data_IF_494140656954
#
_entry.id   IF_494140656954
#
_cell.length_a   1.000
_cell.length_b   1.000
_cell.length_c   1.000
_cell.angle_alpha   90.00
_cell.angle_beta   90.00
_cell.angle_gamma   90.00
#
_symmetry.space_group_name_H-M   'P 1'
#
loop_
_entity.id
_entity.type
_entity.pdbx_description
1 polymer ?
#
# COMPACT_ATOMS: atom_id res chain seq x y z
N UNK A 1 54.57 20.12 -22.14
CA UNK A 1 53.49 20.90 -21.34
C UNK A 1 52.45 20.48 -22.23
N UNK A 2 52.20 20.58 -23.23
CA UNK A 2 50.42 20.21 -23.94
C UNK A 2 50.24 18.81 -24.22
N UNK A 3 50.88 18.11 -24.05
CA UNK A 3 50.90 16.19 -23.69
C UNK A 3 49.79 16.12 -21.94
N UNK A 4 50.62 17.20 -21.12
CA UNK A 4 49.82 16.61 -19.94
C UNK A 4 48.62 17.32 -19.15
N UNK A 5 48.47 19.02 -20.60
CA UNK A 5 47.53 19.30 -20.01
C UNK A 5 46.26 18.59 -20.76
N UNK A 6 46.16 17.91 -22.07
CA UNK A 6 45.27 16.88 -22.60
C UNK A 6 45.23 15.86 -21.97
N UNK A 7 45.86 14.87 -21.22
CA UNK A 7 45.70 13.96 -20.38
C UNK A 7 44.77 14.05 -19.22
N UNK A 8 45.15 15.34 -18.67
CA UNK A 8 44.42 15.90 -17.81
C UNK A 8 42.98 16.33 -18.30
N UNK A 9 42.51 17.32 -19.00
CA UNK A 9 41.27 17.13 -20.20
C UNK A 9 40.68 15.99 -20.25
N UNK A 10 41.13 14.57 -20.55
CA UNK A 10 40.81 13.90 -20.97
C UNK A 10 40.36 12.98 -19.83
N UNK A 11 40.63 12.72 -18.72
CA UNK A 11 40.80 12.60 -17.06
C UNK A 11 39.50 13.19 -16.51
N UNK A 12 39.63 14.60 -16.46
CA UNK A 12 38.34 15.11 -16.13
C UNK A 12 36.82 15.20 -16.75
N UNK A 13 37.07 14.95 -18.09
CA UNK A 13 35.67 14.57 -18.76
C UNK A 13 35.63 13.03 -18.57
N UNK A 14 36.12 11.80 -18.58
CA UNK A 14 35.62 11.06 -17.94
C UNK A 14 35.02 10.89 -16.76
N UNK A 15 35.77 11.68 -15.89
CA UNK A 15 35.36 11.64 -14.63
C UNK A 15 33.66 12.40 -14.29
N UNK A 16 33.46 12.90 -15.38
CA UNK A 16 32.21 14.32 -15.32
C UNK A 16 31.72 12.85 -16.04
N UNK A 17 31.34 12.56 -17.11
CA UNK A 17 31.07 11.30 -17.48
C UNK A 17 30.11 10.41 -17.01
N UNK A 18 31.12 10.15 -15.85
CA UNK A 18 30.77 8.85 -15.03
C UNK A 18 30.10 9.22 -13.93
N UNK A 19 30.37 10.80 -13.38
CA UNK A 19 29.79 11.50 -12.33
C UNK A 19 27.92 11.53 -12.65
N UNK A 20 27.84 12.02 -14.01
CA UNK A 20 26.44 12.45 -14.48
C UNK A 20 26.00 11.04 -14.35
N UNK A 21 26.73 9.99 -15.32
CA UNK A 21 25.85 8.53 -15.49
C UNK A 21 25.16 7.85 -14.09
N UNK A 22 26.58 8.25 -12.74
CA UNK A 22 26.16 7.84 -11.73
C UNK A 22 25.00 8.59 -10.49
N UNK A 23 24.54 9.74 -10.83
CA UNK A 23 23.74 10.44 -10.78
C UNK A 23 21.92 10.44 -10.95
N UNK A 24 22.13 10.33 -12.62
CA UNK A 24 21.19 9.92 -13.44
C UNK A 24 20.48 8.61 -12.73
N UNK A 25 21.53 7.39 -13.15
CA UNK A 25 21.18 5.77 -12.63
C UNK A 25 20.60 5.69 -11.35
N UNK A 26 21.64 6.48 -10.05
CA UNK A 26 20.70 6.51 -8.96
C UNK A 26 19.16 7.21 -8.88
N UNK A 27 19.14 7.91 -9.42
CA UNK A 27 17.79 9.12 -9.85
C UNK A 27 16.59 8.07 -10.28
N UNK A 28 17.16 7.40 -11.12
CA UNK A 28 16.41 6.31 -11.92
C UNK A 28 15.90 5.26 -11.02
N UNK A 29 16.74 4.13 -10.20
CA UNK A 29 16.66 3.29 -9.28
C UNK A 29 15.84 4.09 -8.16
N UNK A 30 15.63 5.05 -7.40
CA UNK A 30 14.87 5.25 -6.48
C UNK A 30 13.64 5.43 -7.32
N UNK A 31 13.42 5.99 -8.87
CA UNK A 31 11.77 6.20 -9.06
C UNK A 31 10.84 5.01 -9.30
N UNK A 32 12.29 3.96 -9.81
CA UNK A 32 11.32 2.68 -10.15
C UNK A 32 11.08 2.11 -8.80
N UNK A 33 12.09 2.16 -7.73
CA UNK A 33 11.30 1.82 -6.53
C UNK A 33 10.29 1.46 -5.68
N UNK A 34 10.18 3.27 -6.13
CA UNK A 34 8.90 4.18 -5.27
C UNK A 34 7.77 3.54 -6.20
N UNK A 35 7.67 3.62 -7.68
CA UNK A 35 6.39 2.95 -7.91
C UNK A 35 6.07 1.55 -8.07
N UNK A 36 7.14 0.88 -8.10
CA UNK A 36 7.20 -0.45 -7.57
C UNK A 36 6.04 -0.44 -5.73
N UNK A 37 6.43 0.13 -5.41
CA UNK A 37 6.12 0.34 -3.58
C UNK A 37 4.75 0.88 -3.37
N UNK A 38 4.08 1.66 -5.03
CA UNK A 38 2.55 2.02 -4.84
C UNK A 38 2.41 0.80 -5.43
N UNK A 39 2.72 0.41 -6.53
CA UNK A 39 1.97 -0.85 -7.10
C UNK A 39 1.86 -1.97 -5.75
N UNK A 40 2.79 -2.39 -5.14
CA UNK A 40 2.21 -2.85 -4.12
C UNK A 40 1.49 -2.66 -2.97
N UNK A 41 1.23 -1.73 -2.33
CA UNK A 41 0.62 -0.81 -1.70
C UNK A 41 -1.02 -1.13 -2.38
N UNK A 42 -1.07 -0.91 -3.84
CA UNK A 42 -2.50 -0.59 -4.38
C UNK A 42 -2.91 -2.00 -4.19
N UNK A 43 -2.21 -3.00 -4.28
CA UNK A 43 -2.41 -4.44 -4.62
C UNK A 43 -2.87 -4.95 -3.17
N UNK A 44 -2.04 -4.52 -2.24
CA UNK A 44 -2.35 -4.75 -0.58
C UNK A 44 -4.01 -4.33 -0.41
N UNK A 45 -4.31 -3.28 -0.47
CA UNK A 45 -5.35 -2.52 -0.64
C UNK A 45 -6.67 -2.73 -1.18
N UNK A 46 -6.31 -3.28 -2.62
CA UNK A 46 -7.59 -3.71 -3.48
C UNK A 46 -8.27 -5.20 -3.23
N UNK A 47 -6.65 -6.13 -2.53
CA UNK A 47 -7.15 -7.36 -2.07
C UNK A 47 -7.81 -7.74 -0.47
N UNK A 48 -7.20 -6.49 0.49
CA UNK A 48 -7.93 -6.64 2.16
C UNK A 48 -9.61 -6.21 1.41
N UNK A 49 -9.51 -4.49 0.62
CA UNK A 49 -11.01 -4.46 0.21
C UNK A 49 -11.35 -5.59 -0.33
N UNK A 50 -11.46 -6.67 -1.28
CA UNK A 50 -12.25 -7.59 -1.72
C UNK A 50 -12.55 -8.49 -0.45
N UNK A 51 -11.48 -8.41 0.01
CA UNK A 51 -11.97 -9.35 1.35
C UNK A 51 -12.85 -9.14 2.14
N UNK A 52 -12.97 -7.80 2.24
CA UNK A 52 -13.69 -7.20 3.15
C UNK A 52 -15.29 -7.62 2.42
N UNK A 53 -15.27 -6.97 1.06
CA UNK A 53 -16.71 -7.05 0.29
C UNK A 53 -17.20 -8.69 0.28
N UNK A 54 -15.75 -9.98 0.19
CA UNK A 54 -16.33 -11.39 -0.06
C UNK A 54 -17.04 -11.63 1.58
N UNK A 55 -16.90 -11.19 2.55
CA UNK A 55 -16.90 -11.31 4.37
C UNK A 55 -18.53 -10.92 4.29
N UNK A 56 -18.69 -9.63 3.54
CA UNK A 56 -19.92 -9.25 3.29
C UNK A 56 -21.03 -9.77 2.80
N UNK A 57 -20.82 -10.48 1.52
CA UNK A 57 -21.89 -11.16 1.22
C UNK A 57 -21.89 -12.82 1.64
N UNK A 58 -20.82 -12.87 2.27
CA UNK A 58 -20.85 -14.17 3.44
C UNK A 58 -21.87 -13.90 4.51
N UNK A 59 -21.71 -12.65 5.15
CA UNK A 59 -22.60 -12.14 6.53
C UNK A 59 -24.24 -12.19 5.72
N UNK A 60 -24.23 -11.42 4.79
CA UNK A 60 -25.76 -11.66 3.88
C UNK A 60 -26.44 -13.14 3.46
N UNK A 61 -25.58 -14.20 3.00
CA UNK A 61 -26.16 -15.25 3.33
C UNK A 61 -25.90 -15.94 4.65
N UNK A 62 -25.63 -15.92 5.87
CA UNK A 62 -25.54 -16.23 7.23
C UNK A 62 -24.57 -17.18 7.11
N UNK A 63 -23.51 -16.68 6.34
CA UNK A 63 -21.97 -17.94 6.62
C UNK A 63 -21.32 -17.12 7.23
N UNK A 64 -21.19 -16.99 8.52
CA UNK A 64 -20.52 -16.22 9.35
C UNK A 64 -19.20 -16.39 9.88
N UNK A 65 -19.32 -17.92 9.39
CA UNK A 65 -17.57 -18.67 9.25
C UNK A 65 -16.49 -18.43 8.61
N UNK A 66 -17.22 -18.13 7.21
CA UNK A 66 -16.50 -17.97 5.89
C UNK A 66 -16.03 -16.32 5.85
N UNK A 67 -17.33 -15.41 6.40
CA UNK A 67 -16.97 -13.87 6.78
C UNK A 67 -15.76 -13.90 7.51
N UNK A 68 -15.83 -14.84 8.73
CA UNK A 68 -14.69 -14.23 9.85
C UNK A 68 -13.11 -14.47 8.92
N UNK A 69 -13.49 -16.07 8.34
CA UNK A 69 -11.70 -16.15 7.32
C UNK A 69 -11.66 -14.86 6.81
N UNK A 70 -12.51 -14.37 5.57
CA UNK A 70 -12.37 -13.45 4.73
C UNK A 70 -12.25 -12.05 5.64
N UNK A 71 -12.53 -12.04 7.04
CA UNK A 71 -11.77 -10.74 7.83
C UNK A 71 -10.54 -10.99 8.16
N UNK A 72 -10.16 -12.30 8.64
CA UNK A 72 -8.68 -12.94 8.60
C UNK A 72 -7.58 -12.14 7.50
N UNK A 73 -8.31 -12.48 6.20
CA UNK A 73 -7.53 -11.95 5.35
C UNK A 73 -7.63 -10.37 5.02
N UNK A 74 -8.26 -10.06 4.76
CA UNK A 74 -8.47 -8.46 4.85
C UNK A 74 -7.35 -7.85 5.61
N UNK A 75 -7.72 -8.27 7.52
CA UNK A 75 -6.49 -7.57 8.09
C UNK A 75 -4.90 -8.01 7.60
N UNK A 76 -4.27 -9.47 7.64
CA UNK A 76 -3.18 -9.44 6.67
C UNK A 76 -3.01 -8.36 5.89
N UNK A 77 -3.47 -8.46 4.71
CA UNK A 77 -3.51 -7.29 3.69
C UNK A 77 -3.15 -5.97 3.80
N UNK A 78 -4.23 -5.58 4.66
CA UNK A 78 -4.23 -3.90 4.93
C UNK A 78 -3.72 -3.95 6.32
N UNK A 79 -2.71 -4.81 7.06
CA UNK A 79 -1.55 -4.18 7.77
C UNK A 79 -0.55 -4.04 6.80
N UNK A 80 -0.27 -4.83 5.73
CA UNK A 80 0.97 -4.80 5.03
C UNK A 80 0.92 -3.26 4.42
N UNK A 81 -0.51 -3.00 4.05
CA UNK A 81 -0.88 -1.88 3.48
C UNK A 81 -0.86 -0.47 4.65
N UNK A 82 -0.89 -0.89 5.60
CA UNK A 82 -0.54 0.52 6.62
C UNK A 82 0.99 0.82 6.82
N UNK A 83 1.76 -0.53 7.21
CA UNK A 83 2.94 -0.30 7.20
C UNK A 83 3.73 0.39 5.78
N UNK A 84 3.25 0.07 4.16
CA UNK A 84 3.65 0.06 3.05
C UNK A 84 3.72 1.93 3.80
N UNK A 85 1.79 2.64 3.79
CA UNK A 85 1.81 3.58 3.87
C UNK A 85 2.70 4.60 5.07
N UNK A 86 3.00 3.99 5.97
CA UNK A 86 3.81 4.71 6.66
C UNK A 86 5.42 4.63 6.71
N UNK A 87 5.85 3.62 5.39
CA UNK A 87 7.90 4.35 5.00
C UNK A 87 7.09 5.12 3.86
N UNK A 88 6.15 5.33 3.20
CA UNK A 88 5.88 6.37 2.13
C UNK A 88 5.83 7.58 2.84
N UNK A 89 5.31 7.66 4.28
CA UNK A 89 5.17 8.70 5.04
C UNK A 89 3.72 9.20 4.81
N UNK A 90 2.96 8.76 4.66
CA UNK A 90 1.51 8.91 4.17
C UNK A 90 0.95 8.50 5.37
N UNK A 91 1.18 9.30 6.66
CA UNK A 91 0.72 9.26 7.78
C UNK A 91 -0.68 9.61 7.77
N UNK A 92 -1.46 10.46 7.23
CA UNK A 92 -3.27 10.53 7.41
C UNK A 92 -4.14 9.24 6.49
N UNK A 93 -3.16 8.37 5.51
CA UNK A 93 -3.79 7.92 5.01
C UNK A 93 -3.73 6.36 5.81
N UNK A 94 -2.63 5.95 6.68
CA UNK A 94 -2.22 5.14 7.58
C UNK A 94 -3.47 5.01 8.61
N UNK A 95 -3.46 6.48 9.49
CA UNK A 95 -4.71 6.73 10.22
C UNK A 95 -5.74 6.06 9.83
N UNK A 96 -6.54 6.98 8.55
CA UNK A 96 -7.41 6.32 7.78
C UNK A 96 -7.69 4.30 7.70
N UNK A 97 -6.64 4.06 7.80
CA UNK A 97 -6.71 2.73 7.46
C UNK A 97 -6.69 1.86 8.68
N UNK A 98 -5.97 2.24 9.40
CA UNK A 98 -6.09 1.89 10.95
C UNK A 98 -7.89 2.34 11.90
N UNK A 99 -8.29 2.91 11.58
CA UNK A 99 -9.71 3.38 12.02
C UNK A 99 -10.53 2.48 10.80
N UNK A 100 -9.90 1.64 9.87
CA UNK A 100 -10.67 0.52 8.66
C UNK A 100 -10.54 -1.05 9.27
N UNK A 101 -9.42 -1.01 9.60
CA UNK A 101 -8.68 -2.33 10.54
C UNK A 101 -9.65 -2.29 11.80
N UNK A 102 -9.57 -1.35 12.59
CA UNK A 102 -10.50 -1.01 13.98
C UNK A 102 -12.07 -2.16 13.28
N UNK A 103 -12.33 -1.20 12.84
CA UNK A 103 -14.08 -2.01 12.08
C UNK A 103 -14.03 -2.87 11.71
N UNK A 104 -13.00 -3.48 11.17
CA UNK A 104 -13.55 -5.01 10.39
C UNK A 104 -13.09 -5.97 12.00
N UNK A 105 -11.73 -5.36 12.99
CA UNK A 105 -12.17 -6.52 14.07
C UNK A 105 -13.26 -6.46 14.75
N UNK A 106 -14.22 -5.17 14.92
CA UNK A 106 -15.31 -5.00 15.66
C UNK A 106 -16.36 -5.60 14.64
N UNK A 107 -16.51 -5.95 13.30
CA UNK A 107 -17.05 -6.58 12.56
C UNK A 107 -16.87 -7.99 12.71
N UNK A 108 -16.08 -8.68 12.70
CA UNK A 108 -15.24 -9.96 12.91
C UNK A 108 -15.57 -10.36 14.47
N UNK A 109 -15.99 -9.46 15.34
CA UNK A 109 -16.14 -9.87 16.83
C UNK A 109 -17.94 -9.78 16.61
N UNK A 110 -18.48 -9.41 15.45
CA UNK A 110 -20.04 -9.38 15.44
C UNK A 110 -20.28 -10.41 15.09
N UNK A 111 -19.52 -10.96 14.31
CA UNK A 111 -20.48 -12.20 12.78
C UNK A 111 -19.40 -12.99 13.89
N UNK A 112 -18.90 -13.16 14.62
CA UNK A 112 -18.64 -14.44 15.88
C UNK A 112 -20.00 -14.48 16.56
N UNK A 113 -20.69 -13.62 16.98
CA UNK A 113 -21.60 -13.76 17.93
C UNK A 113 -22.83 -13.83 17.01
N UNK A 114 -22.95 -14.33 15.41
CA UNK A 114 -23.99 -14.11 14.50
C UNK A 114 -24.40 -13.38 14.39
N UNK A 115 -24.25 -11.92 14.77
CA UNK A 115 -25.14 -10.61 14.52
C UNK A 115 -24.59 -10.08 13.29
N UNK A 116 -26.00 -9.55 11.79
CA UNK A 116 -25.53 -8.80 10.77
C UNK A 116 -25.14 -7.70 10.87
N UNK A 117 -24.96 -6.96 12.09
CA UNK A 117 -24.58 -6.07 12.39
C UNK A 117 -23.05 -5.78 11.79
N UNK A 118 -22.67 -6.93 11.52
CA UNK A 118 -21.17 -6.59 11.39
C UNK A 118 -20.89 -6.48 10.15
N UNK A 119 -22.05 -6.66 8.91
CA UNK A 119 -21.97 -6.30 7.72
C UNK A 119 -22.16 -4.28 7.38
N UNK A 120 -22.57 -3.92 8.36
CA UNK A 120 -22.59 -2.24 8.53
C UNK A 120 -21.23 -1.72 8.63
N UNK A 121 -20.36 -2.39 10.12
CA UNK A 121 -19.50 -2.45 10.04
C UNK A 121 -18.14 -2.40 8.89
N UNK A 122 -18.36 -3.56 7.94
CA UNK A 122 -17.38 -4.03 7.39
C UNK A 122 -17.96 -3.45 5.72
N UNK A 123 -19.14 -2.47 5.55
CA UNK A 123 -19.38 -2.12 4.56
C UNK A 123 -18.20 -0.55 5.00
N UNK A 124 -18.72 0.06 5.96
CA UNK A 124 -18.05 1.18 6.45
C UNK A 124 -16.39 1.05 5.87
N UNK A 125 -15.91 -0.37 6.37
CA UNK A 125 -14.29 -0.63 6.82
C UNK A 125 -14.17 -0.27 5.16
N UNK A 126 -14.70 -1.05 4.06
CA UNK A 126 -14.37 -0.92 2.45
C UNK A 126 -14.63 0.17 1.78
N UNK A 127 -15.43 1.42 2.52
CA UNK A 127 -15.70 2.56 1.98
C UNK A 127 -14.34 3.12 2.54
N UNK A 128 -13.82 3.52 3.67
CA UNK A 128 -12.96 3.86 4.05
C UNK A 128 -11.05 3.51 3.26
N UNK A 129 -11.49 1.85 2.84
CA UNK A 129 -10.37 1.36 2.24
C UNK A 129 -10.41 2.32 0.91
N UNK A 130 -11.50 2.05 0.35
CA UNK A 130 -11.96 2.59 -1.48
C UNK A 130 -11.11 4.32 -1.17
N UNK A 131 -11.46 5.06 -0.42
CA UNK A 131 -11.20 6.76 -0.13
C UNK A 131 -9.80 6.41 0.05
N UNK A 132 -8.82 5.64 0.92
CA UNK A 132 -7.35 5.63 0.69
C UNK A 132 -7.20 5.01 -0.68
N UNK A 133 -7.72 3.90 -1.35
CA UNK A 133 -6.85 3.65 -2.35
C UNK A 133 -6.89 5.16 -3.33
N UNK A 134 -8.37 5.39 -3.92
CA UNK A 134 -8.66 6.93 -4.66
C UNK A 134 -7.47 7.92 -4.29
N UNK A 135 -7.22 8.08 -3.03
CA UNK A 135 -6.43 9.08 -2.83
C UNK A 135 -4.95 8.73 -3.43
N UNK A 136 -4.82 7.55 -2.97
CA UNK A 136 -3.17 7.21 -3.64
C UNK A 136 -3.18 6.54 -5.26
N UNK A 137 -4.31 6.20 -5.48
CA UNK A 137 -4.37 6.96 -7.59
C UNK A 137 -4.30 8.34 -7.77
N UNK A 138 -4.66 9.43 -7.18
CA UNK A 138 -4.62 10.82 -7.53
C UNK A 138 -3.01 11.35 -7.72
N UNK A 139 -2.25 10.72 -6.73
CA UNK A 139 -0.99 11.06 -6.63
C UNK A 139 0.20 10.31 -7.47
#
# INVERSE_FOLDING_TARGET
>A
MATTKLILGIGLALLIAVGVGWVWGASGRSSSDRALQIAELRTELLEGRAAVLDARLDIYSVNFGDASRHFEVARTALRAANAGLMSLGRTEDAKSLEAALTRIDEAQRLAGQLNQDANALAAEAAKTIGDVLGRIAKR
#
